data_IF_427386610609
#
_entry.id   IF_427386610609
#
_cell.length_a   1.000
_cell.length_b   1.000
_cell.length_c   1.000
_cell.angle_alpha   90.00
_cell.angle_beta   90.00
_cell.angle_gamma   90.00
#
_symmetry.space_group_name_H-M   'P 1'
#
loop_
_entity.id
_entity.type
_entity.pdbx_description
1 polymer ?
#
# COMPACT_ATOMS: atom_id res chain seq x y z
N UNK A 1 -20.65 -6.09 1.14
CA UNK A 1 -20.72 -5.85 2.53
C UNK A 1 -20.11 -7.57 2.89
N UNK A 2 -18.80 -7.87 3.42
CA UNK A 2 -18.31 -8.72 3.71
C UNK A 2 -17.43 -7.91 4.65
N UNK A 3 -18.90 -8.28 6.02
CA UNK A 3 -17.94 -8.01 7.19
C UNK A 3 -17.51 -9.37 8.03
N UNK A 4 -15.85 -9.32 7.35
CA UNK A 4 -15.20 -10.74 7.83
C UNK A 4 -14.69 -9.84 9.15
N UNK A 5 -15.72 -10.08 10.70
CA UNK A 5 -14.93 -9.87 11.63
C UNK A 5 -14.57 -11.20 12.14
N UNK A 6 -12.65 -10.65 11.68
CA UNK A 6 -11.73 -11.59 12.06
C UNK A 6 -11.26 -12.07 13.33
N UNK A 7 -12.02 -13.60 13.82
CA UNK A 7 -12.24 -14.49 14.68
C UNK A 7 -11.03 -14.58 15.11
N UNK A 8 -10.16 -14.63 16.41
CA UNK A 8 -8.88 -15.16 17.10
C UNK A 8 -7.84 -16.13 16.45
N UNK A 9 -8.84 -17.00 15.93
CA UNK A 9 -8.20 -18.27 14.67
C UNK A 9 -7.65 -17.93 13.61
N UNK A 10 -8.61 -16.75 13.13
CA UNK A 10 -8.13 -16.37 11.91
C UNK A 10 -7.00 -15.83 11.52
N UNK A 11 -6.80 -14.89 12.85
CA UNK A 11 -5.27 -14.36 13.25
C UNK A 11 -4.11 -15.31 12.83
N UNK A 12 -4.18 -16.29 13.63
CA UNK A 12 -3.12 -17.36 13.95
C UNK A 12 -2.90 -17.69 12.82
N UNK A 13 -3.68 -17.98 11.88
CA UNK A 13 -3.17 -18.61 10.11
C UNK A 13 -2.92 -17.67 8.95
N UNK A 14 -3.76 -16.80 8.95
CA UNK A 14 -3.49 -15.63 8.27
C UNK A 14 -2.43 -14.94 8.33
N UNK A 15 -1.79 -15.18 8.96
CA UNK A 15 -0.08 -14.60 9.83
C UNK A 15 0.90 -14.86 8.86
N UNK A 16 0.82 -15.69 7.83
CA UNK A 16 1.50 -15.86 6.63
C UNK A 16 1.34 -14.49 5.50
N UNK A 17 1.18 -13.18 6.18
CA UNK A 17 2.05 -12.38 5.79
C UNK A 17 1.37 -11.63 4.46
N UNK A 18 -0.09 -11.63 4.20
CA UNK A 18 -1.23 -11.44 3.14
C UNK A 18 -2.45 -11.07 3.67
N UNK A 19 -2.80 -9.84 4.48
CA UNK A 19 -4.14 -9.43 5.22
C UNK A 19 -4.78 -8.19 3.96
N UNK A 20 -4.09 -8.80 2.75
CA UNK A 20 -4.58 -7.81 2.04
C UNK A 20 -5.85 -7.80 1.59
N UNK A 21 -7.06 -6.67 1.07
CA UNK A 21 -8.46 -7.03 0.94
C UNK A 21 -9.00 -7.72 2.05
N UNK A 22 -8.69 -7.15 3.36
CA UNK A 22 -9.62 -8.00 4.20
C UNK A 22 -11.03 -6.93 4.88
N UNK A 23 -10.40 -5.90 4.43
CA UNK A 23 -11.39 -5.07 5.34
C UNK A 23 -10.87 -4.48 6.79
N UNK A 24 -9.92 -4.71 7.03
CA UNK A 24 -9.40 -4.85 8.71
C UNK A 24 -9.96 -3.31 9.06
N UNK A 25 -9.77 -2.25 8.55
CA UNK A 25 -10.15 -1.00 9.01
C UNK A 25 -9.26 -0.75 10.46
N UNK A 26 -9.57 0.63 10.83
CA UNK A 26 -8.59 1.18 11.85
C UNK A 26 -8.07 0.20 13.03
N UNK A 27 -9.45 -0.43 13.15
CA UNK A 27 -10.19 -1.18 14.95
C UNK A 27 -9.12 -2.41 15.05
N UNK A 28 -9.24 -2.87 13.59
CA UNK A 28 -8.63 -4.23 13.49
C UNK A 28 -7.14 -4.30 13.06
N UNK A 29 -6.58 -2.88 12.56
CA UNK A 29 -5.34 -2.31 12.25
C UNK A 29 -4.36 -1.93 13.97
N UNK A 30 -5.18 -1.49 14.53
CA UNK A 30 -5.04 -1.64 16.07
C UNK A 30 -4.59 -2.68 17.21
N UNK A 31 -5.15 -3.87 16.92
CA UNK A 31 -5.44 -4.79 17.38
C UNK A 31 -4.26 -5.88 16.75
N UNK A 32 -4.17 -6.14 15.60
CA UNK A 32 -3.17 -6.30 15.03
C UNK A 32 -1.75 -6.29 15.76
N UNK A 33 -1.56 -4.64 15.81
CA UNK A 33 -0.56 -4.12 16.12
C UNK A 33 -0.38 -4.62 18.01
N UNK A 34 -0.98 -4.72 18.78
CA UNK A 34 -1.26 -5.58 19.92
C UNK A 34 -1.07 -6.88 19.99
N UNK A 35 -1.09 -7.50 19.32
CA UNK A 35 -0.91 -9.07 18.93
C UNK A 35 0.54 -9.35 18.44
N UNK A 36 0.75 -8.16 17.59
CA UNK A 36 1.93 -8.68 16.57
C UNK A 36 3.11 -8.96 17.55
N UNK A 37 3.13 -9.00 18.51
CA UNK A 37 4.57 -9.24 19.50
C UNK A 37 4.32 -11.35 19.34
N UNK A 38 3.26 -11.62 19.46
CA UNK A 38 3.02 -13.20 19.67
C UNK A 38 3.87 -13.33 19.06
N UNK A 39 4.39 -13.05 17.67
CA UNK A 39 4.67 -13.78 16.75
C UNK A 39 6.17 -13.35 15.95
N UNK A 40 6.89 -13.99 16.47
CA UNK A 40 8.29 -13.96 16.54
C UNK A 40 8.89 -14.30 15.17
N UNK A 41 7.87 -14.71 13.73
CA UNK A 41 8.74 -15.64 12.49
C UNK A 41 8.12 -14.11 11.23
N UNK A 42 7.77 -13.45 11.86
CA UNK A 42 7.44 -12.39 10.59
C UNK A 42 8.16 -11.30 9.91
N UNK A 43 8.77 -11.57 8.64
CA UNK A 43 9.61 -10.62 8.48
C UNK A 43 8.74 -9.27 7.70
N UNK A 44 8.10 -9.52 7.02
CA UNK A 44 6.99 -8.81 6.00
C UNK A 44 5.29 -8.99 6.33
N UNK A 45 5.18 -7.10 6.71
CA UNK A 45 3.46 -7.47 7.04
C UNK A 45 2.77 -6.69 5.85
N UNK A 46 2.52 -7.59 5.47
CA UNK A 46 1.36 -6.76 4.16
C UNK A 46 -0.54 -6.25 4.62
N UNK A 47 -0.62 -5.39 4.66
CA UNK A 47 -1.99 -4.64 5.35
C UNK A 47 -2.72 -3.55 4.06
N UNK A 48 -1.27 -3.78 2.93
CA UNK A 48 -2.29 -2.85 2.09
C UNK A 48 -3.38 -2.70 1.71
N UNK A 49 -4.25 -1.61 1.23
CA UNK A 49 -6.01 -2.19 0.77
C UNK A 49 -6.81 -2.11 1.96
N UNK A 50 -6.62 -2.03 2.91
CA UNK A 50 -7.83 -2.25 3.97
C UNK A 50 -8.64 -1.24 4.64
N UNK A 51 -8.53 0.22 4.25
CA UNK A 51 -9.37 1.07 4.49
C UNK A 51 -8.48 1.65 6.18
N UNK A 52 -7.32 1.47 6.42
CA UNK A 52 -6.49 1.60 7.57
C UNK A 52 -6.28 4.07 7.27
N UNK A 53 -6.41 4.17 8.58
CA UNK A 53 -6.41 5.73 8.61
C UNK A 53 -5.06 5.54 8.95
N UNK A 54 -4.55 7.06 9.11
CA UNK A 54 -3.07 7.75 9.52
C UNK A 54 -2.64 7.51 10.88
N UNK A 55 -3.46 7.29 11.98
CA UNK A 55 -3.38 7.32 13.20
C UNK A 55 -3.06 5.35 13.34
N UNK A 56 -4.15 4.44 12.81
CA UNK A 56 -3.70 3.26 13.13
C UNK A 56 -2.54 2.56 12.13
N UNK A 57 -2.51 3.51 11.13
CA UNK A 57 -1.13 2.83 10.54
C UNK A 57 -0.01 3.48 11.25
N UNK A 58 0.15 4.53 11.65
CA UNK A 58 1.36 4.91 13.08
C UNK A 58 1.41 3.77 13.85
N UNK A 59 0.50 3.61 14.47
CA UNK A 59 0.44 2.77 16.10
C UNK A 59 0.49 0.92 15.10
N UNK A 60 0.60 0.79 14.24
CA UNK A 60 1.08 -0.50 13.56
C UNK A 60 2.54 -0.29 13.15
N UNK A 61 3.09 0.52 12.76
CA UNK A 61 4.08 0.56 12.38
C UNK A 61 5.08 1.03 13.56
N UNK A 62 4.28 1.24 14.40
CA UNK A 62 5.28 1.19 16.38
C UNK A 62 5.12 0.02 16.41
N UNK A 63 4.58 -1.11 16.31
CA UNK A 63 4.72 -2.19 16.89
C UNK A 63 5.61 -2.81 15.90
N UNK A 64 5.38 -3.04 14.85
CA UNK A 64 6.37 -3.50 13.83
C UNK A 64 8.16 -3.11 14.10
N UNK A 65 8.06 -1.72 14.59
CA UNK A 65 9.43 -1.74 15.17
C UNK A 65 10.16 -1.95 16.20
N UNK A 66 9.50 -2.34 17.29
CA UNK A 66 9.43 -2.90 18.17
C UNK A 66 9.35 -4.61 18.27
N UNK A 67 8.68 -5.07 16.92
CA UNK A 67 9.18 -6.60 16.73
C UNK A 67 10.01 -7.11 16.78
N UNK A 68 10.32 -8.00 17.24
CA UNK A 68 12.39 -8.92 16.42
C UNK A 68 12.58 -8.77 14.97
N UNK A 69 11.48 -9.14 14.41
CA UNK A 69 12.01 -9.66 12.73
C UNK A 69 11.62 -9.31 11.66
N UNK A 70 10.54 -8.30 11.75
CA UNK A 70 9.60 -7.29 10.49
C UNK A 70 10.71 -6.16 10.49
N UNK A 71 11.03 -6.31 9.21
CA UNK A 71 11.36 -5.40 8.73
C UNK A 71 11.12 -4.45 7.46
N UNK A 72 9.94 -4.90 7.01
CA UNK A 72 9.09 -4.21 5.68
C UNK A 72 7.79 -4.59 6.13
N UNK A 73 6.99 -2.80 5.94
CA UNK A 73 5.64 -3.11 6.47
C UNK A 73 5.22 -2.18 5.21
N UNK A 74 3.76 -2.95 4.44
CA UNK A 74 3.35 -2.88 2.95
C UNK A 74 1.82 -2.00 3.52
N UNK A 75 1.25 -0.20 3.48
CA UNK A 75 0.19 0.47 3.79
C UNK A 75 -0.35 0.98 2.81
N UNK A 76 0.28 0.86 1.60
CA UNK A 76 0.02 1.59 0.29
C UNK A 76 -1.51 1.30 -0.10
N UNK A 77 -2.20 1.89 -1.05
CA UNK A 77 -3.91 2.14 -1.00
C UNK A 77 -4.69 1.96 0.14
N UNK A 78 -4.30 2.62 1.06
CA UNK A 78 -4.93 2.74 2.95
C UNK A 78 -5.57 4.29 2.66
N UNK A 79 -6.42 4.31 3.36
CA UNK A 79 -6.86 5.89 3.77
C UNK A 79 -6.19 7.13 4.38
N UNK A 80 -4.84 7.05 3.43
CA UNK A 80 -3.43 7.79 4.14
C UNK A 80 -3.49 9.38 4.00
N UNK A 81 -3.46 10.03 4.42
CA UNK A 81 -3.64 11.96 4.15
C UNK A 81 -2.20 11.80 3.97
N UNK A 82 -1.87 12.84 3.16
CA UNK A 82 -0.35 13.38 2.48
C UNK A 82 0.34 13.66 4.01
N UNK A 83 -0.29 14.24 5.19
CA UNK A 83 0.54 14.21 6.41
C UNK A 83 0.63 12.62 7.20
N UNK A 84 -0.61 11.90 7.08
CA UNK A 84 -0.15 10.81 7.40
C UNK A 84 1.06 10.13 6.21
N UNK A 85 1.39 9.84 5.77
CA UNK A 85 2.38 9.10 4.35
C UNK A 85 3.60 9.96 4.85
N UNK A 86 3.61 11.53 5.33
CA UNK A 86 5.23 11.94 5.09
C UNK A 86 5.76 11.62 7.02
N UNK A 87 4.64 11.27 7.90
CA UNK A 87 5.12 11.33 9.18
C UNK A 87 5.45 9.47 8.93
N UNK A 88 4.71 8.52 8.72
CA UNK A 88 4.83 7.81 8.62
C UNK A 88 6.32 7.17 7.86
N UNK A 89 6.76 8.02 6.49
CA UNK A 89 7.83 7.95 5.98
C UNK A 89 9.13 8.36 7.50
N UNK A 90 9.04 9.22 7.86
CA UNK A 90 9.76 9.48 8.85
C UNK A 90 9.93 8.70 9.82
N UNK A 91 8.88 8.08 10.63
CA UNK A 91 8.50 7.17 10.95
C UNK A 91 9.18 6.18 10.93
N UNK A 92 9.42 5.52 9.96
CA UNK A 92 9.69 4.17 9.19
C UNK A 92 11.38 4.72 8.92
N UNK A 93 11.93 5.87 9.10
CA UNK A 93 13.54 6.13 9.57
C UNK A 93 14.09 5.19 10.52
N UNK A 94 15.62 5.13 10.41
CA UNK A 94 16.27 5.06 11.35
C UNK A 94 15.81 4.75 12.95
N UNK A 95 15.65 3.98 14.08
CA UNK A 95 15.41 4.39 14.88
C UNK A 95 17.30 4.77 15.21
N UNK A 96 16.91 6.09 15.93
CA UNK A 96 18.47 6.78 16.79
C UNK A 96 19.30 5.79 17.92
N UNK A 97 18.67 4.92 18.80
CA UNK A 97 19.31 3.86 20.00
C UNK A 97 19.53 2.44 19.21
N UNK A 98 18.98 1.30 18.44
CA UNK A 98 19.35 0.67 17.95
C UNK A 98 19.41 0.43 16.73
N UNK A 99 19.62 0.77 15.46
CA UNK A 99 20.34 0.44 14.13
C UNK A 99 19.14 -0.34 13.63
N UNK A 100 17.89 -0.97 14.33
CA UNK A 100 17.17 -1.38 12.94
C UNK A 100 15.92 -0.84 12.20
N UNK A 101 15.80 -0.50 10.87
CA UNK A 101 14.96 0.23 10.18
C UNK A 101 13.99 -0.56 9.91
N UNK A 102 12.68 -0.41 9.55
CA UNK A 102 11.50 -0.94 9.33
C UNK A 102 11.16 -0.10 8.21
N UNK A 103 11.48 -0.37 6.91
CA UNK A 103 10.81 -0.17 5.76
C UNK A 103 9.06 0.48 5.69
N UNK A 104 9.04 1.17 5.40
CA UNK A 104 7.59 1.39 5.22
C UNK A 104 7.18 2.02 3.92
N UNK A 105 6.10 0.98 3.38
CA UNK A 105 5.49 1.14 1.74
C UNK A 105 4.43 1.74 1.90
N UNK A 106 4.53 3.14 2.18
CA UNK A 106 2.91 3.80 2.12
C UNK A 106 2.33 4.58 1.38
N UNK A 107 3.13 5.35 0.01
CA UNK A 107 2.83 5.42 -1.28
C UNK A 107 3.98 5.17 -2.33
N UNK A 108 3.77 5.64 -3.42
CA UNK A 108 4.60 5.49 -4.67
C UNK A 108 5.53 6.41 -4.61
N UNK A 109 4.81 7.51 -3.96
CA UNK A 109 5.57 9.26 -4.11
C UNK A 109 5.44 9.32 -2.85
N UNK A 110 6.86 9.71 -2.65
CA UNK A 110 7.75 11.17 -1.32
C UNK A 110 7.17 12.14 -1.43
N UNK A 111 6.09 12.94 -1.22
CA UNK A 111 5.77 14.52 -1.35
C UNK A 111 5.81 14.89 -3.10
N UNK A 112 6.57 15.46 -3.28
CA UNK A 112 6.74 15.52 -5.07
C UNK A 112 7.72 14.54 -5.86
N UNK A 113 8.46 13.94 -4.86
CA UNK A 113 9.10 13.26 -5.37
C UNK A 113 8.74 11.33 -6.06
N UNK A 114 9.71 10.86 -6.90
CA UNK A 114 8.78 9.59 -6.51
C UNK A 114 9.76 8.58 -5.99
N UNK A 115 9.21 7.91 -4.85
CA UNK A 115 9.59 6.65 -4.06
C UNK A 115 10.30 5.64 -4.42
N UNK A 116 11.72 5.12 -3.69
CA UNK A 116 12.36 4.37 -4.29
C UNK A 116 11.62 3.11 -4.62
N UNK A 117 10.47 3.04 -3.91
CA UNK A 117 9.56 1.78 -4.24
C UNK A 117 8.62 1.56 -5.05
N UNK A 118 8.41 2.18 -5.53
CA UNK A 118 7.43 2.46 -6.88
C UNK A 118 7.38 1.14 -7.68
N UNK A 119 8.26 0.87 -7.82
CA UNK A 119 8.38 -0.34 -8.63
C UNK A 119 7.81 -1.64 -7.98
N UNK A 120 8.20 -2.44 -6.85
CA UNK A 120 7.76 -3.12 -6.41
C UNK A 120 5.88 -2.92 -6.01
N UNK A 121 5.62 -1.67 -5.50
CA UNK A 121 4.61 -1.22 -5.28
C UNK A 121 3.42 -1.54 -6.57
N UNK A 122 3.86 -1.08 -7.89
CA UNK A 122 2.93 -0.94 -8.94
C UNK A 122 2.75 -2.61 -9.46
N UNK A 123 3.89 -3.09 -9.26
CA UNK A 123 4.01 -4.79 -9.17
C UNK A 123 2.87 -5.36 -8.85
N UNK A 124 2.96 -5.50 -7.64
CA UNK A 124 1.98 -5.92 -6.87
C UNK A 124 0.77 -5.29 -6.86
N UNK A 125 0.50 -4.16 -7.58
CA UNK A 125 -0.86 -3.44 -8.09
C UNK A 125 -1.34 -4.28 -8.86
N UNK A 126 -0.38 -4.10 -10.39
CA UNK A 126 -0.48 -4.57 -11.17
C UNK A 126 -1.30 -6.00 -11.42
N UNK A 127 -0.28 -7.37 -10.69
CA UNK A 127 -1.01 -8.22 -10.19
C UNK A 127 -1.87 -8.51 -9.64
N UNK A 128 -2.64 -8.05 -8.98
CA UNK A 128 -3.28 -8.06 -7.57
C UNK A 128 -5.03 -7.35 -8.08
N UNK A 129 -4.27 -6.41 -9.11
CA UNK A 129 -5.76 -5.63 -9.63
C UNK A 129 -7.10 -5.88 -9.96
N UNK A 130 -6.93 -7.26 -10.34
CA UNK A 130 -7.58 -7.75 -11.10
C UNK A 130 -8.50 -8.73 -9.64
N UNK A 131 -7.84 -8.99 -8.82
CA UNK A 131 -8.79 -9.63 -7.71
C UNK A 131 -9.29 -8.78 -6.50
N UNK A 132 -8.71 -6.97 -6.74
CA UNK A 132 -9.07 -6.21 -6.05
C UNK A 132 -10.64 -5.27 -6.45
N UNK A 133 -10.99 -4.35 -5.90
CA UNK A 133 -12.06 -3.71 -6.17
C UNK A 133 -11.93 -2.70 -6.90
N UNK A 134 -11.87 -2.96 -8.41
CA UNK A 134 -11.74 -2.18 -9.46
C UNK A 134 -11.58 -0.71 -9.66
N UNK A 135 -12.59 -0.42 -8.89
CA UNK A 135 -13.11 1.10 -9.32
C UNK A 135 -12.14 1.84 -8.14
N UNK A 136 -11.86 1.59 -6.81
CA UNK A 136 -10.74 1.87 -6.14
C UNK A 136 -9.48 1.86 -6.20
N UNK A 137 -9.07 0.78 -7.13
CA UNK A 137 -8.01 0.51 -7.05
C UNK A 137 -7.51 1.73 -8.54
N UNK A 138 -8.48 1.87 -9.73
CA UNK A 138 -8.82 2.70 -10.82
C UNK A 138 -8.34 4.27 -9.75
N UNK A 139 -9.18 4.70 -8.96
CA UNK A 139 -9.43 5.84 -8.74
C UNK A 139 -7.97 6.53 -7.90
N UNK A 140 -7.10 5.33 -7.01
CA UNK A 140 -6.04 5.09 -6.43
C UNK A 140 -4.80 5.75 -7.80
N UNK A 141 -4.91 4.81 -8.80
CA UNK A 141 -3.89 4.79 -9.83
C UNK A 141 -4.04 6.40 -10.84
N UNK A 142 -5.59 6.91 -10.73
CA UNK A 142 -5.86 8.12 -11.11
C UNK A 142 -5.15 9.23 -10.32
N UNK A 143 -5.14 9.36 -9.09
CA UNK A 143 -4.85 10.19 -7.84
C UNK A 143 -3.29 10.44 -7.98
N UNK A 144 -2.48 9.01 -8.41
CA UNK A 144 -1.23 8.93 -8.18
C UNK A 144 -0.96 9.43 -9.62
N UNK A 145 -1.67 9.17 -10.81
CA UNK A 145 -1.49 9.64 -12.58
C UNK A 145 -1.52 11.31 -12.11
N UNK A 146 -2.35 12.22 -11.52
CA UNK A 146 -2.24 13.28 -11.46
C UNK A 146 -1.15 13.85 -10.37
N UNK A 147 -0.28 13.08 -9.54
CA UNK A 147 1.18 13.32 -8.34
C UNK A 147 1.79 13.16 -9.41
N UNK A 148 2.00 12.39 -10.00
CA UNK A 148 2.91 11.98 -11.11
C UNK A 148 3.28 13.32 -12.10
N UNK A 149 2.08 13.52 -12.88
CA UNK A 149 2.02 14.89 -13.86
C UNK A 149 2.17 16.27 -13.05
N UNK A 150 1.55 16.23 -11.60
CA UNK A 150 2.12 17.81 -10.93
C UNK A 150 3.81 17.71 -11.32
N UNK A 151 4.06 16.29 -10.27
CA UNK A 151 5.42 16.52 -9.67
C UNK A 151 6.45 16.43 -11.20
N UNK A 152 6.03 16.02 -12.41
CA UNK A 152 7.07 16.44 -13.19
C UNK A 152 7.06 17.73 -14.05
N UNK A 153 5.90 18.64 -13.55
CA UNK A 153 5.68 19.88 -14.01
C UNK A 153 6.98 20.83 -13.11
N UNK A 154 6.65 20.18 -11.96
CA UNK A 154 7.60 21.29 -10.93
C UNK A 154 8.87 20.76 -10.78
N UNK A 155 9.53 19.89 -11.59
CA UNK A 155 10.96 19.29 -11.66
C UNK A 155 11.89 20.19 -13.13
N UNK A 156 12.58 20.65 -12.39
CA UNK A 156 13.51 21.41 -13.66
C UNK A 156 14.06 20.56 -14.84
N UNK A 157 14.62 19.57 -14.00
CA UNK A 157 16.13 18.42 -14.55
C UNK A 157 14.55 17.88 -16.09
N UNK A 158 15.53 17.57 -16.53
CA UNK A 158 14.78 16.79 -18.07
C UNK A 158 15.23 14.98 -17.59
N UNK A 159 15.88 14.73 -17.25
CA UNK A 159 16.29 13.90 -16.70
C UNK A 159 14.87 12.52 -15.50
N UNK A 160 15.09 13.60 -14.74
CA UNK A 160 13.88 13.42 -13.85
C UNK A 160 12.37 13.61 -14.63
N UNK A 161 12.00 14.42 -15.69
CA UNK A 161 10.90 14.31 -16.25
C UNK A 161 10.62 13.32 -16.76
N UNK A 162 12.15 12.63 -17.47
CA UNK A 162 12.12 11.29 -18.59
C UNK A 162 11.44 10.04 -17.41
N UNK A 163 12.29 10.36 -16.09
CA UNK A 163 11.67 9.34 -15.32
C UNK A 163 10.11 9.20 -14.92
N UNK A 164 9.34 10.56 -14.47
CA UNK A 164 7.87 10.52 -14.39
C UNK A 164 7.07 10.18 -15.77
N UNK A 165 7.98 10.46 -16.52
CA UNK A 165 7.02 9.73 -17.67
C UNK A 165 6.97 8.21 -18.03
N UNK A 166 8.04 7.74 -17.44
CA UNK A 166 8.15 6.00 -17.43
C UNK A 166 7.36 5.36 -16.16
N UNK A 167 7.11 6.13 -15.45
CA UNK A 167 6.52 5.92 -13.98
C UNK A 167 4.99 5.86 -14.52
N UNK A 168 4.74 7.28 -15.04
CA UNK A 168 3.36 7.64 -15.56
C UNK A 168 2.97 6.18 -16.48
N UNK A 169 3.72 6.14 -17.28
CA UNK A 169 3.33 5.09 -18.75
C UNK A 169 3.06 3.80 -18.03
N UNK A 170 3.76 3.21 -17.49
CA UNK A 170 3.70 1.98 -16.61
C UNK A 170 1.99 2.25 -15.91
N UNK A 171 1.95 3.49 -14.92
CA UNK A 171 0.34 3.55 -14.15
C UNK A 171 -0.74 3.37 -15.66
N UNK A 172 -0.19 4.05 -16.17
CA UNK A 172 -1.45 3.97 -17.54
C UNK A 172 -1.66 2.98 -18.61
N UNK A 173 -0.66 1.94 -18.43
CA UNK A 173 -0.91 0.58 -18.58
C UNK A 173 -1.42 -0.53 -17.60
N UNK A 174 -1.39 0.03 -16.58
CA UNK A 174 -2.34 -0.46 -15.47
C UNK A 174 -3.66 -0.55 -15.54
N UNK A 175 -3.56 0.89 -15.55
CA UNK A 175 -5.12 1.43 -15.70
C UNK A 175 -5.85 0.94 -17.72
N UNK A 176 -5.25 0.88 -18.04
CA UNK A 176 -6.01 0.31 -19.34
C UNK A 176 -5.64 -1.26 -19.31
N UNK A 177 -5.42 -2.15 -18.41
CA UNK A 177 -5.15 -3.35 -18.30
C UNK A 177 -6.77 -4.14 -17.57
N UNK A 178 -6.90 -2.64 -16.08
CA UNK A 178 -8.04 -2.89 -15.38
C UNK A 178 -9.44 -2.50 -16.60
N UNK A 179 -9.34 -1.53 -17.69
CA UNK A 179 -10.29 -1.06 -17.93
C UNK A 179 -10.59 -1.98 -19.29
N UNK A 180 -9.48 -2.50 -20.20
CA UNK A 180 -9.67 -3.80 -20.93
C UNK A 180 -10.75 -5.21 -20.54
N UNK A 181 -10.17 -5.45 -19.39
CA UNK A 181 -11.07 -6.57 -18.55
C UNK A 181 -12.46 -6.18 -18.18
N UNK A 182 -12.68 -5.33 -18.07
CA UNK A 182 -14.26 -4.75 -17.44
C UNK A 182 -15.30 -5.20 -19.15
N UNK A 183 -14.74 -5.07 -19.90
CA UNK A 183 -15.47 -5.17 -21.34
C UNK A 183 -15.76 -6.51 -22.26
N UNK A 184 -14.86 -7.69 -21.47
CA UNK A 184 -14.77 -8.51 -21.75
C UNK A 184 -16.21 -9.16 -20.90
N UNK A 185 -16.75 -8.57 -19.56
CA UNK A 185 -17.39 -9.23 -18.89
C UNK A 185 -18.97 -9.17 -18.98
N UNK A 186 -19.16 -8.12 -20.49
CA UNK A 186 -20.85 -7.38 -20.28
C UNK A 186 -21.01 -8.62 -21.75
N UNK A 187 -20.51 -9.44 -22.07
CA UNK A 187 -20.96 -9.87 -23.58
C UNK A 187 -21.38 -11.58 -23.92
N UNK A 188 -21.82 -12.07 -23.12
CA UNK A 188 -22.08 -13.36 -22.22
C UNK A 188 -23.35 -13.34 -21.90
N UNK A 189 -24.50 -13.13 -22.78
CA UNK A 189 -26.05 -13.68 -21.99
C UNK A 189 -27.19 -13.06 -22.27
N UNK A 190 -27.22 -13.25 -23.84
CA UNK A 190 -28.62 -13.55 -24.62
C UNK A 190 -28.43 -14.25 -26.07
N UNK A 191 -28.67 -15.77 -25.94
CA UNK A 191 -29.60 -16.01 -27.20
C UNK A 191 -29.79 -17.59 -26.24
#
# INVERSE_FOLDING_TARGET
>A
LCDNYLTDTGITHLLEAFLMHTGLGDRSAQLLAERLGQHEKIQELNVAYNNIGDSAALTLVDACREHPSIHTVHLYLNQLTDVGKQSLYVRGGPRVKEGRRVKVLASVTEGSDISEDWHPILSVIGKNSLSWERDRVREQLLVFLKDLEWGRKQHPSFWKKMHFRRVESVVRQTLRLLEKSSDTGTGAGTK
#
